data_IF_316549548858
#
_entry.id   IF_316549548858
#
_cell.length_a   1.000
_cell.length_b   1.000
_cell.length_c   1.000
_cell.angle_alpha   90.00
_cell.angle_beta   90.00
_cell.angle_gamma   90.00
#
_symmetry.space_group_name_H-M   'P 1'
#
loop_
_entity.id
_entity.type
_entity.pdbx_description
1 polymer ?
#
# COMPACT_ATOMS: atom_id res chain seq x y z
N UNK A 1 31.51 43.10 -56.52
CA UNK A 1 30.96 42.94 -55.49
C UNK A 1 29.87 42.21 -55.04
N UNK A 2 29.68 40.97 -54.92
CA UNK A 2 28.49 39.53 -55.10
C UNK A 2 28.95 38.82 -54.27
N UNK A 3 29.91 38.64 -53.75
CA UNK A 3 30.19 36.96 -53.26
C UNK A 3 30.11 37.13 -52.09
N UNK A 4 30.23 38.18 -51.42
CA UNK A 4 30.90 38.26 -49.36
C UNK A 4 29.34 38.30 -48.75
N UNK A 5 28.11 38.52 -49.61
CA UNK A 5 26.92 38.46 -48.82
C UNK A 5 26.23 36.96 -48.72
N UNK A 6 26.66 36.14 -49.14
CA UNK A 6 26.20 34.48 -49.37
C UNK A 6 26.93 33.92 -48.14
N UNK A 7 27.83 34.29 -47.59
CA UNK A 7 28.79 33.60 -46.88
C UNK A 7 28.18 33.98 -45.28
N UNK A 8 27.73 35.42 -45.19
CA UNK A 8 27.17 35.94 -43.49
C UNK A 8 25.81 35.32 -44.08
N UNK A 9 24.75 35.19 -44.61
CA UNK A 9 23.54 34.32 -44.69
C UNK A 9 23.59 32.99 -44.23
N UNK A 10 24.43 32.43 -44.67
CA UNK A 10 25.26 30.81 -44.36
C UNK A 10 25.22 30.62 -43.17
N UNK A 11 25.51 31.48 -42.09
CA UNK A 11 25.92 31.37 -41.03
C UNK A 11 25.44 31.60 -40.01
N UNK A 12 24.12 32.79 -40.54
CA UNK A 12 23.07 33.18 -39.23
C UNK A 12 22.04 32.28 -39.40
N UNK A 13 22.07 31.53 -40.52
CA UNK A 13 20.99 30.33 -41.22
C UNK A 13 20.97 29.01 -40.07
N UNK A 14 22.86 29.13 -39.55
CA UNK A 14 22.69 28.14 -38.77
C UNK A 14 23.09 28.50 -37.26
N UNK A 15 23.06 29.50 -36.84
CA UNK A 15 22.81 30.22 -35.88
C UNK A 15 21.78 30.13 -35.31
N UNK A 16 20.48 30.13 -35.55
CA UNK A 16 18.90 30.36 -35.84
C UNK A 16 18.62 28.73 -36.01
N UNK A 17 19.05 27.47 -36.39
CA UNK A 17 18.41 26.48 -36.65
C UNK A 17 18.55 25.57 -35.37
N UNK A 18 19.39 25.97 -34.19
CA UNK A 18 19.61 25.67 -33.18
C UNK A 18 18.78 25.62 -31.99
N UNK A 19 16.89 26.07 -32.40
CA UNK A 19 15.92 25.83 -31.64
C UNK A 19 16.38 24.87 -30.82
N UNK A 20 17.19 24.41 -29.67
CA UNK A 20 16.87 23.55 -28.98
C UNK A 20 15.75 23.06 -28.88
N UNK A 21 14.89 21.91 -29.49
CA UNK A 21 14.44 20.67 -28.85
C UNK A 21 14.55 20.52 -27.13
N UNK A 22 14.88 21.58 -26.57
CA UNK A 22 14.88 20.91 -25.23
C UNK A 22 13.93 19.55 -24.76
N UNK A 23 14.48 18.47 -24.69
CA UNK A 23 14.23 17.61 -24.35
C UNK A 23 14.25 17.68 -22.76
N UNK A 24 13.24 18.43 -22.38
CA UNK A 24 12.75 18.90 -20.75
C UNK A 24 13.38 17.68 -20.14
N UNK A 25 14.63 17.87 -19.69
CA UNK A 25 15.37 16.87 -19.22
C UNK A 25 14.53 16.66 -17.97
N UNK A 26 14.84 14.93 -17.76
CA UNK A 26 13.98 14.57 -16.60
C UNK A 26 14.30 14.88 -15.41
N UNK A 27 13.15 15.08 -14.33
CA UNK A 27 13.38 15.18 -13.24
C UNK A 27 13.40 14.40 -12.23
N UNK A 28 14.58 14.53 -11.66
CA UNK A 28 15.08 12.98 -10.86
C UNK A 28 15.16 13.76 -9.71
N UNK A 29 14.66 12.58 -8.56
CA UNK A 29 14.70 13.06 -6.91
C UNK A 29 15.62 12.48 -6.43
N UNK A 30 16.06 13.37 -5.42
CA UNK A 30 17.16 13.18 -4.73
C UNK A 30 16.85 12.70 -2.85
N UNK A 31 18.11 12.41 -2.82
CA UNK A 31 17.88 12.13 -1.38
C UNK A 31 17.75 12.96 -0.22
N UNK A 32 16.59 13.51 0.66
CA UNK A 32 16.31 14.62 1.54
C UNK A 32 16.63 14.05 2.64
N UNK A 33 17.14 14.93 3.69
CA UNK A 33 17.36 14.77 4.75
C UNK A 33 16.30 15.24 5.65
N UNK A 34 16.07 14.47 6.94
CA UNK A 34 14.48 14.55 7.23
C UNK A 34 14.93 14.16 8.87
N UNK A 35 14.63 15.10 9.50
CA UNK A 35 14.26 15.53 10.74
C UNK A 35 13.28 14.44 11.40
N UNK A 36 12.80 13.45 12.12
CA UNK A 36 11.79 13.15 12.81
C UNK A 36 11.67 13.23 14.16
N UNK A 37 10.66 13.87 15.19
CA UNK A 37 10.70 14.05 16.42
C UNK A 37 10.06 12.71 16.88
N UNK A 38 9.99 12.56 18.48
CA UNK A 38 9.64 11.71 19.08
C UNK A 38 8.21 11.89 19.18
N UNK A 39 7.01 11.18 19.38
CA UNK A 39 5.29 11.31 19.20
C UNK A 39 5.35 12.11 20.40
N UNK A 40 4.53 12.97 19.98
CA UNK A 40 3.92 13.76 20.88
C UNK A 40 2.45 13.28 21.62
N UNK A 41 1.65 13.30 22.70
CA UNK A 41 0.40 12.98 23.43
C UNK A 41 -0.04 14.03 23.64
N UNK A 42 -1.51 14.07 23.78
CA UNK A 42 -1.90 15.60 24.85
C UNK A 42 -3.34 14.57 25.02
N UNK A 43 -3.50 14.56 26.74
CA UNK A 43 -4.74 15.03 27.21
C UNK A 43 -5.48 13.49 27.11
N UNK A 44 -4.09 12.35 27.11
CA UNK A 44 -4.32 10.76 26.96
C UNK A 44 -3.19 10.26 28.03
N UNK A 45 -3.94 9.56 29.21
CA UNK A 45 -2.60 8.32 29.48
C UNK A 45 -2.24 7.02 29.17
N UNK A 46 -1.44 7.49 28.21
CA UNK A 46 -1.09 6.17 27.03
C UNK A 46 0.36 5.69 28.05
N UNK A 47 0.33 4.28 27.98
CA UNK A 47 1.26 3.75 28.52
C UNK A 47 3.06 4.23 28.08
N UNK A 48 3.99 4.21 28.64
CA UNK A 48 5.35 4.33 28.53
C UNK A 48 5.64 3.62 27.22
N UNK A 49 5.52 2.43 27.01
CA UNK A 49 6.01 1.25 26.13
C UNK A 49 5.33 1.47 25.00
N UNK A 50 3.58 1.60 25.27
CA UNK A 50 3.52 2.24 23.92
C UNK A 50 3.76 3.48 23.23
N UNK A 51 4.14 4.08 24.27
CA UNK A 51 4.78 5.32 23.52
C UNK A 51 6.36 5.07 22.92
N UNK A 52 6.84 4.77 23.46
CA UNK A 52 8.15 3.99 22.72
C UNK A 52 7.84 3.19 21.66
N UNK A 53 7.55 2.24 21.52
CA UNK A 53 7.31 1.04 20.25
C UNK A 53 6.42 2.02 19.42
N UNK A 54 5.65 2.84 19.27
CA UNK A 54 5.52 3.79 18.10
C UNK A 54 6.22 4.55 17.82
N UNK A 55 6.92 5.69 18.38
CA UNK A 55 7.98 5.96 17.87
C UNK A 55 9.18 5.14 17.11
N UNK A 56 9.01 3.76 17.53
CA UNK A 56 10.47 3.33 16.91
C UNK A 56 9.95 2.78 15.39
N UNK A 57 8.28 2.39 15.11
CA UNK A 57 7.70 1.99 14.36
C UNK A 57 7.59 3.16 12.98
N UNK A 58 7.24 4.58 13.79
CA UNK A 58 7.29 5.56 12.75
C UNK A 58 8.53 5.78 12.62
N UNK A 59 9.90 6.03 13.20
CA UNK A 59 10.81 6.25 12.70
C UNK A 59 11.73 5.27 11.62
N UNK A 60 11.20 4.30 11.46
CA UNK A 60 11.65 2.54 10.84
C UNK A 60 10.68 3.28 9.30
N UNK A 61 9.82 3.27 9.33
CA UNK A 61 9.11 4.20 8.14
C UNK A 61 10.04 4.91 7.51
N UNK A 62 10.68 6.09 7.61
CA UNK A 62 11.42 7.05 7.43
C UNK A 62 12.72 6.41 6.82
N UNK A 63 13.32 5.81 7.33
CA UNK A 63 14.48 4.73 7.48
C UNK A 63 14.36 3.95 6.33
N UNK A 64 12.88 2.98 6.27
CA UNK A 64 12.95 2.25 5.39
C UNK A 64 12.24 2.38 4.31
N UNK A 65 12.30 3.65 4.05
CA UNK A 65 11.70 4.05 2.73
C UNK A 65 13.13 4.60 1.92
N UNK A 66 14.31 4.48 2.41
CA UNK A 66 15.21 4.45 1.00
C UNK A 66 16.07 5.95 1.13
N UNK A 67 14.78 6.70 0.61
CA UNK A 67 14.89 7.76 0.29
C UNK A 67 15.47 9.01 1.16
N UNK A 68 15.10 9.29 2.18
CA UNK A 68 15.52 10.06 3.50
C UNK A 68 16.96 9.73 3.80
N UNK A 69 17.53 10.53 4.52
CA UNK A 69 18.76 10.52 5.31
C UNK A 69 18.04 10.78 7.06
N UNK A 70 17.56 10.02 7.77
CA UNK A 70 16.89 10.24 9.07
C UNK A 70 17.56 10.72 9.82
N UNK A 71 17.61 11.58 10.62
CA UNK A 71 17.68 12.42 11.89
C UNK A 71 16.77 12.36 13.39
N UNK A 72 16.55 11.27 13.93
CA UNK A 72 15.85 10.80 14.65
C UNK A 72 16.10 11.70 15.85
N UNK A 73 15.02 12.11 16.69
CA UNK A 73 15.20 13.30 17.66
C UNK A 73 14.10 12.54 18.84
N UNK A 74 14.75 12.72 20.32
CA UNK A 74 14.04 12.31 21.44
C UNK A 74 13.17 13.33 22.27
N UNK A 75 13.09 14.32 21.67
CA UNK A 75 12.28 15.48 21.96
C UNK A 75 10.84 15.28 21.30
N UNK A 76 10.19 15.36 22.12
CA UNK A 76 8.55 15.46 22.08
C UNK A 76 7.87 16.85 22.11
N UNK A 77 7.18 17.12 20.70
CA UNK A 77 6.70 17.95 20.70
C UNK A 77 5.00 18.09 20.99
N UNK A 78 4.29 19.14 21.67
CA UNK A 78 3.04 18.75 21.74
C UNK A 78 2.47 19.36 20.37
N UNK A 79 1.01 19.11 20.24
CA UNK A 79 0.44 19.50 19.03
C UNK A 79 0.69 21.27 19.11
N UNK A 80 0.57 22.27 20.14
CA UNK A 80 0.59 23.16 20.45
C UNK A 80 2.01 23.75 20.23
N UNK A 81 3.43 23.21 20.33
CA UNK A 81 4.04 23.11 20.35
C UNK A 81 4.85 23.54 18.94
N UNK A 82 4.04 22.47 17.81
CA UNK A 82 4.61 22.50 16.73
C UNK A 82 4.02 23.82 15.38
N UNK A 83 3.21 24.30 16.45
CA UNK A 83 2.57 25.84 15.18
C UNK A 83 3.61 26.90 15.91
N UNK A 84 3.84 26.76 17.48
CA UNK A 84 4.75 27.90 17.93
C UNK A 84 6.29 27.52 16.91
N UNK A 85 6.88 26.16 16.95
CA UNK A 85 7.90 26.15 16.09
C UNK A 85 7.90 26.34 14.80
N UNK A 86 6.65 26.38 14.37
CA UNK A 86 6.82 26.96 12.82
C UNK A 86 7.07 28.50 12.75
N UNK A 87 6.11 29.32 13.14
CA UNK A 87 5.98 30.33 13.48
C UNK A 87 7.47 30.98 13.81
N UNK A 88 8.18 30.21 15.10
CA UNK A 88 9.61 30.61 15.23
C UNK A 88 9.99 30.72 13.88
N UNK A 89 10.42 29.24 12.86
CA UNK A 89 10.92 29.46 11.49
C UNK A 89 10.55 30.41 10.63
N UNK A 90 9.33 30.67 10.84
CA UNK A 90 8.83 32.10 9.87
C UNK A 90 9.41 32.88 10.63
N UNK A 91 9.07 33.57 11.34
CA UNK A 91 9.85 34.66 12.37
C UNK A 91 11.61 35.05 11.87
N UNK A 92 12.03 34.03 12.41
CA UNK A 92 13.71 33.80 12.20
C UNK A 92 14.27 34.06 10.64
N UNK A 93 13.26 33.69 9.72
CA UNK A 93 13.21 33.70 7.87
C UNK A 93 13.15 35.46 7.37
N UNK A 94 11.62 35.55 7.82
CA UNK A 94 11.19 36.82 7.64
C UNK A 94 11.94 38.11 7.85
N UNK A 95 12.47 37.90 9.16
CA UNK A 95 13.36 39.24 9.74
C UNK A 95 14.75 38.69 9.38
N UNK A 96 15.31 37.73 8.90
CA UNK A 96 16.73 37.43 8.79
C UNK A 96 17.36 37.76 10.09
N UNK A 97 16.72 36.76 11.05
CA UNK A 97 17.10 37.21 12.09
C UNK A 97 17.65 35.77 12.75
N UNK A 98 19.27 35.67 13.42
CA UNK A 98 19.75 34.69 14.03
C UNK A 98 19.01 33.68 14.51
N UNK A 99 19.14 32.63 14.70
CA UNK A 99 18.30 31.89 15.47
C UNK A 99 18.56 31.46 16.94
N UNK A 100 17.65 31.86 17.80
CA UNK A 100 18.28 31.77 19.02
C UNK A 100 19.30 30.53 19.92
N UNK A 101 20.21 30.95 20.94
CA UNK A 101 20.81 29.91 20.84
C UNK A 101 19.96 28.73 21.86
N UNK A 102 18.95 29.35 22.59
CA UNK A 102 18.19 27.94 22.71
C UNK A 102 16.55 28.53 22.89
N UNK A 103 15.94 27.22 22.46
CA UNK A 103 14.53 27.90 22.32
C UNK A 103 13.46 26.70 23.21
N UNK A 104 12.68 27.27 24.04
CA UNK A 104 11.51 26.39 24.51
C UNK A 104 10.77 26.32 24.30
N UNK A 105 10.08 24.89 23.91
CA UNK A 105 8.58 24.57 23.24
C UNK A 105 7.91 23.78 24.45
N UNK A 106 6.96 24.49 25.46
CA UNK A 106 6.80 23.76 26.44
C UNK A 106 7.82 23.09 27.60
N UNK A 107 7.67 21.89 27.61
CA UNK A 107 8.79 21.25 28.06
C UNK A 107 10.17 20.63 27.46
N UNK A 108 10.14 20.89 25.99
CA UNK A 108 11.18 20.85 25.08
C UNK A 108 11.95 22.08 25.42
N UNK A 109 13.41 21.59 25.34
CA UNK A 109 14.21 22.16 24.86
C UNK A 109 15.67 22.52 24.03
N UNK A 110 15.26 22.84 22.86
CA UNK A 110 16.14 22.80 21.38
C UNK A 110 17.20 23.67 21.92
N UNK A 111 18.54 22.68 21.79
CA UNK A 111 19.73 23.35 21.62
C UNK A 111 20.04 24.06 20.18
N UNK A 112 21.17 25.33 20.19
CA UNK A 112 21.43 25.61 19.14
C UNK A 112 21.89 24.43 18.02
N UNK A 113 22.74 23.49 18.11
CA UNK A 113 23.54 22.48 17.69
C UNK A 113 22.26 21.77 16.86
N UNK A 114 20.82 21.27 17.77
CA UNK A 114 19.87 20.97 17.08
C UNK A 114 18.93 21.81 16.36
N UNK A 115 18.93 23.12 16.74
CA UNK A 115 18.17 23.56 15.82
C UNK A 115 18.84 24.12 14.28
N UNK A 116 20.18 24.34 14.25
CA UNK A 116 21.20 24.39 13.33
C UNK A 116 20.74 23.04 12.08
N UNK A 117 20.78 21.75 12.93
CA UNK A 117 20.52 20.53 12.10
C UNK A 117 19.08 20.71 11.85
N UNK A 118 18.15 20.89 12.43
CA UNK A 118 16.54 21.03 12.05
C UNK A 118 16.43 22.04 10.92
N UNK A 119 16.94 23.24 10.80
CA UNK A 119 17.29 24.03 9.92
C UNK A 119 18.05 23.84 8.43
N UNK A 120 18.71 23.10 8.48
CA UNK A 120 19.32 22.34 7.58
C UNK A 120 19.13 21.43 7.24
N UNK A 121 17.86 20.02 7.65
CA UNK A 121 16.55 19.15 7.63
C UNK A 121 16.28 19.99 6.13
N UNK A 122 15.49 19.12 5.29
CA UNK A 122 14.72 19.75 3.82
C UNK A 122 13.08 19.43 4.61
N UNK A 123 13.25 18.40 5.26
CA UNK A 123 11.64 18.25 5.88
C UNK A 123 12.01 18.03 7.56
N UNK A 124 10.85 18.20 8.20
CA UNK A 124 10.39 18.44 10.07
C UNK A 124 9.43 17.21 9.78
N UNK A 125 9.67 16.41 10.53
CA UNK A 125 8.33 15.21 10.58
C UNK A 125 7.57 15.34 11.86
N UNK A 126 6.46 15.84 12.60
CA UNK A 126 6.13 15.98 13.78
C UNK A 126 4.74 14.91 13.85
N UNK A 127 5.11 13.44 14.47
CA UNK A 127 4.29 12.79 14.62
C UNK A 127 3.43 13.01 16.09
N UNK A 128 2.10 12.82 16.28
CA UNK A 128 1.41 13.11 17.64
C UNK A 128 0.25 12.33 17.16
N UNK A 129 -0.09 11.92 18.62
CA UNK A 129 -1.30 11.03 18.74
C UNK A 129 -2.60 11.91 18.79
N UNK A 130 -3.57 11.57 18.12
CA UNK A 130 -5.25 12.40 18.33
C UNK A 130 -6.33 11.66 19.15
N UNK A 131 -5.93 10.30 19.42
CA UNK A 131 -7.05 9.77 19.39
C UNK A 131 -5.91 8.11 20.01
N UNK A 132 -6.35 7.85 21.75
CA UNK A 132 -6.12 6.52 21.86
C UNK A 132 -7.11 5.61 22.81
N UNK A 133 -7.71 4.86 22.11
CA UNK A 133 -8.83 4.12 22.74
C UNK A 133 -8.53 2.39 23.20
N UNK A 134 -9.06 2.38 24.56
CA UNK A 134 -8.97 0.49 24.42
C UNK A 134 -10.22 0.71 25.09
N UNK A 135 -10.82 -0.37 24.24
CA UNK A 135 -12.17 -1.07 24.79
C UNK A 135 -12.53 -2.54 24.96
N UNK A 136 -13.51 -2.74 25.84
CA UNK A 136 -13.65 -4.67 25.72
C UNK A 136 -14.86 -4.68 25.42
N UNK A 137 -15.52 -4.43 24.18
CA UNK A 137 -16.72 -4.80 23.64
C UNK A 137 -16.98 -6.10 23.90
N UNK A 138 -18.43 -6.30 24.88
CA UNK A 138 -18.78 -7.72 24.96
C UNK A 138 -17.26 -8.86 25.45
N UNK A 139 -16.63 -9.37 24.72
CA UNK A 139 -15.61 -10.08 25.11
C UNK A 139 -14.55 -10.22 24.17
N UNK A 140 -14.32 -8.94 23.81
CA UNK A 140 -12.95 -9.02 23.50
C UNK A 140 -12.36 -7.79 23.50
N UNK A 141 -10.75 -7.39 23.70
CA UNK A 141 -10.13 -5.97 23.46
C UNK A 141 -10.25 -5.71 22.08
N UNK A 142 -10.45 -4.44 21.95
CA UNK A 142 -10.38 -3.13 21.15
C UNK A 142 -9.20 -1.97 21.41
N UNK A 143 -7.99 -2.14 20.58
CA UNK A 143 -7.44 -1.37 20.81
C UNK A 143 -7.58 -0.02 19.51
N UNK A 144 -7.70 1.10 19.46
CA UNK A 144 -7.35 2.02 18.40
C UNK A 144 -6.20 3.25 18.29
N UNK A 145 -5.37 3.08 17.76
CA UNK A 145 -4.80 4.38 17.71
C UNK A 145 -4.73 5.36 16.47
N UNK A 146 -4.91 6.82 16.99
CA UNK A 146 -5.35 7.68 15.84
C UNK A 146 -3.98 8.65 15.73
N UNK A 147 -2.96 8.87 14.98
CA UNK A 147 -1.70 9.56 14.68
C UNK A 147 -1.96 10.17 13.32
N UNK A 148 -1.25 11.90 13.82
CA UNK A 148 -1.67 12.74 12.63
C UNK A 148 -0.24 13.09 12.23
N UNK A 149 0.63 12.97 11.66
CA UNK A 149 2.04 13.13 11.05
C UNK A 149 2.06 14.41 10.29
N UNK A 150 2.71 15.67 11.27
CA UNK A 150 2.87 17.07 10.18
C UNK A 150 4.24 17.11 9.04
N UNK A 151 4.40 17.38 8.40
CA UNK A 151 5.47 17.57 7.84
C UNK A 151 5.94 19.19 6.82
N UNK A 152 6.88 19.22 7.84
CA UNK A 152 7.21 21.05 7.22
C UNK A 152 8.28 21.02 6.51
N UNK A 153 8.44 21.84 5.70
CA UNK A 153 9.49 22.19 4.96
C UNK A 153 10.13 23.16 5.59
N UNK A 154 11.29 23.17 6.49
CA UNK A 154 12.17 24.30 7.36
C UNK A 154 12.23 25.43 6.20
N UNK A 155 12.51 24.82 4.89
CA UNK A 155 13.29 25.94 3.31
C UNK A 155 12.00 27.14 3.85
N UNK A 156 10.83 26.65 3.65
CA UNK A 156 9.70 27.41 3.53
C UNK A 156 9.07 28.15 4.28
N UNK A 157 9.27 27.54 5.66
CA UNK A 157 8.70 27.67 6.92
C UNK A 157 7.04 27.23 6.44
N UNK A 158 6.33 26.08 5.88
CA UNK A 158 5.32 25.38 5.50
C UNK A 158 5.10 24.43 5.28
N UNK A 159 3.52 24.06 5.88
CA UNK A 159 3.07 22.78 5.90
C UNK A 159 3.17 22.08 4.54
N UNK A 160 3.96 20.98 3.64
CA UNK A 160 3.90 20.49 2.75
C UNK A 160 2.94 19.44 2.78
N UNK A 161 2.21 18.79 4.15
CA UNK A 161 1.81 17.38 4.01
C UNK A 161 0.91 17.27 5.07
N UNK A 162 0.19 16.40 5.80
CA UNK A 162 0.03 16.14 6.75
C UNK A 162 -0.81 14.52 6.55
N UNK A 163 -0.21 13.67 7.32
CA UNK A 163 -0.85 12.13 7.32
C UNK A 163 -1.32 11.60 8.09
N UNK A 164 -2.57 11.35 8.65
CA UNK A 164 -3.65 11.14 9.35
C UNK A 164 -3.76 9.20 9.23
N UNK A 165 -3.33 8.35 10.11
CA UNK A 165 -3.49 7.05 10.18
C UNK A 165 -4.61 6.90 11.21
N UNK A 166 -5.20 5.56 11.52
CA UNK A 166 -5.92 5.29 12.18
C UNK A 166 -5.81 3.30 11.86
N UNK A 167 -5.25 2.97 12.95
CA UNK A 167 -4.75 1.66 13.41
C UNK A 167 -5.36 0.83 14.53
N UNK A 168 -6.01 -0.16 13.93
CA UNK A 168 -7.31 -0.96 14.87
C UNK A 168 -6.28 -2.27 15.29
N UNK A 169 -6.47 -2.93 16.61
CA UNK A 169 -5.91 -4.11 16.89
C UNK A 169 -7.09 -4.89 18.06
N UNK A 170 -7.20 -6.45 17.46
CA UNK A 170 -8.53 -6.94 18.71
C UNK A 170 -8.09 -8.04 18.50
N UNK A 171 -8.22 -8.28 20.09
CA UNK A 171 -7.98 -9.79 21.00
C UNK A 171 -8.76 -10.37 22.05
N UNK A 172 -9.33 -11.22 21.76
CA UNK A 172 -10.37 -11.84 23.08
C UNK A 172 -9.14 -12.32 24.25
N UNK A 173 -7.96 -12.84 24.01
CA UNK A 173 -7.03 -12.92 25.06
C UNK A 173 -6.01 -11.79 26.02
N UNK A 174 -6.11 -10.78 25.47
CA UNK A 174 -5.52 -9.46 26.47
C UNK A 174 -5.65 -8.34 25.72
N UNK A 175 -5.24 -7.37 26.42
CA UNK A 175 -5.44 -6.06 26.19
C UNK A 175 -3.65 -5.52 25.36
N UNK A 176 -3.03 -6.25 25.64
CA UNK A 176 -1.61 -6.37 25.18
C UNK A 176 -1.73 -6.43 24.20
N UNK A 177 -2.18 -7.76 23.77
CA UNK A 177 -1.80 -8.16 22.76
C UNK A 177 -2.70 -7.29 20.97
N UNK A 178 -4.10 -6.71 21.98
CA UNK A 178 -4.86 -5.80 20.74
C UNK A 178 -4.12 -4.69 20.50
N UNK A 179 -3.27 -3.95 21.48
CA UNK A 179 -2.50 -2.93 21.14
C UNK A 179 -1.53 -3.12 20.53
N UNK A 180 -0.49 -4.06 21.07
CA UNK A 180 0.62 -4.61 19.89
C UNK A 180 0.17 -4.71 17.98
N UNK A 181 -0.84 -5.18 17.84
CA UNK A 181 -1.37 -5.46 16.40
C UNK A 181 -1.84 -4.03 16.07
N UNK A 182 -2.44 -3.06 16.72
CA UNK A 182 -2.95 -1.88 16.45
C UNK A 182 -1.40 -0.84 15.87
N UNK A 183 -0.17 -1.36 16.96
CA UNK A 183 0.65 -0.87 16.49
C UNK A 183 1.52 -1.46 15.37
N UNK A 184 1.59 -2.58 15.51
CA UNK A 184 2.28 -3.36 14.29
C UNK A 184 1.87 -2.89 12.70
N UNK A 185 0.64 -2.51 12.99
CA UNK A 185 -0.22 -1.84 11.51
C UNK A 185 0.24 -0.70 11.14
N UNK A 186 0.73 0.52 12.17
CA UNK A 186 1.49 1.89 11.91
C UNK A 186 2.18 2.05 10.58
N UNK A 187 3.34 0.99 10.34
CA UNK A 187 4.37 1.21 9.25
C UNK A 187 3.17 1.06 7.58
N UNK A 188 2.83 0.06 7.65
CA UNK A 188 2.28 0.00 6.73
C UNK A 188 1.25 1.08 6.34
N UNK A 189 0.77 1.60 7.00
CA UNK A 189 -0.35 2.90 6.59
C UNK A 189 0.37 4.14 6.34
N UNK A 190 1.70 4.36 7.50
CA UNK A 190 2.39 5.40 7.86
C UNK A 190 2.76 5.71 6.18
N UNK A 191 3.62 3.95 6.00
CA UNK A 191 4.62 4.26 4.39
C UNK A 191 4.05 4.58 3.30
N UNK A 192 2.19 4.59 2.98
CA UNK A 192 1.69 4.39 2.16
C UNK A 192 1.22 6.09 1.94
N UNK A 193 0.41 6.73 3.20
CA UNK A 193 0.56 8.20 3.01
C UNK A 193 1.45 8.87 3.15
N UNK A 194 3.15 8.65 3.55
CA UNK A 194 4.40 9.43 3.19
C UNK A 194 4.67 9.74 2.01
N UNK A 195 4.29 8.28 0.66
CA UNK A 195 4.71 8.03 -0.47
C UNK A 195 3.31 9.01 -1.31
N UNK A 196 2.05 9.32 -0.77
CA UNK A 196 1.11 9.97 -1.46
C UNK A 196 1.52 11.49 -1.30
N UNK A 197 2.24 11.89 -0.45
CA UNK A 197 2.62 13.17 -0.37
C UNK A 197 3.67 13.62 -1.82
N UNK A 198 3.18 14.98 -2.71
CA UNK A 198 3.99 15.22 -4.03
C UNK A 198 5.13 15.31 -3.92
N UNK A 199 5.77 16.11 -3.18
CA UNK A 199 7.31 16.31 -2.48
C UNK A 199 8.18 14.83 -2.34
N UNK A 200 7.21 13.85 -1.87
CA UNK A 200 8.35 12.52 -1.73
C UNK A 200 7.95 11.42 -2.10
N UNK A 201 7.06 11.77 -3.50
CA UNK A 201 6.69 10.51 -4.60
C UNK A 201 8.19 10.88 -5.66
N UNK A 202 8.63 9.61 -5.54
CA UNK A 202 10.15 9.45 -6.88
C UNK A 202 9.32 10.17 -7.83
N UNK A 203 10.30 10.84 -8.57
CA UNK A 203 10.79 11.18 -9.84
C UNK A 203 11.82 10.62 -10.25
N UNK A 204 11.57 9.33 -11.29
CA UNK A 204 12.94 9.44 -12.08
C UNK A 204 12.80 9.43 -13.97
N UNK A 205 13.92 8.27 -14.22
CA UNK A 205 13.63 8.31 -15.77
C UNK A 205 14.42 7.23 -16.25
N UNK A 206 13.63 6.56 -17.44
CA UNK A 206 14.11 5.30 -18.21
C UNK A 206 16.06 5.64 -18.94
N UNK A 207 16.54 4.92 -18.49
CA UNK A 207 17.67 4.16 -19.04
C UNK A 207 18.00 3.81 -20.39
N UNK A 208 17.05 2.25 -20.28
CA UNK A 208 16.80 1.91 -21.22
C UNK A 208 15.24 1.05 -21.54
N UNK A 209 15.08 1.33 -22.59
CA UNK A 209 13.54 0.62 -22.53
C UNK A 209 13.64 -0.62 -23.95
N UNK A 210 12.66 -1.69 -23.96
CA UNK A 210 11.90 -2.36 -24.77
C UNK A 210 10.47 -2.36 -25.26
N UNK A 211 9.95 -3.33 -25.79
CA UNK A 211 8.48 -3.35 -25.96
C UNK A 211 7.77 -4.22 -24.69
N UNK A 212 8.51 -5.22 -23.93
CA UNK A 212 8.45 -5.60 -22.98
C UNK A 212 9.01 -4.83 -21.76
N UNK A 213 10.16 -4.59 -21.67
CA UNK A 213 10.99 -4.46 -20.12
C UNK A 213 11.76 -2.75 -20.62
N UNK A 214 11.61 -1.98 -18.92
CA UNK A 214 12.65 -0.90 -18.92
C UNK A 214 13.34 -0.76 -18.04
N UNK A 215 14.52 -0.64 -18.02
CA UNK A 215 15.72 -0.30 -16.67
C UNK A 215 15.16 1.40 -16.09
N UNK A 216 15.27 1.60 -15.12
CA UNK A 216 14.75 2.48 -14.46
C UNK A 216 15.84 3.19 -13.36
N UNK A 217 16.37 4.49 -13.76
CA UNK A 217 16.86 4.72 -12.38
C UNK A 217 16.49 4.89 -11.55
N UNK A 218 17.07 4.85 -10.53
CA UNK A 218 16.91 4.43 -8.69
C UNK A 218 16.98 2.55 -8.64
N UNK A 219 17.45 2.23 -7.42
CA UNK A 219 17.35 1.02 -6.72
C UNK A 219 16.95 0.80 -5.61
N UNK A 220 17.21 0.00 -4.85
CA UNK A 220 17.02 0.00 -3.42
C UNK A 220 17.60 0.94 -2.64
N UNK A 221 18.46 1.91 -2.98
CA UNK A 221 18.88 3.24 -2.70
C UNK A 221 18.31 4.11 -2.59
N UNK A 222 17.43 4.45 -2.78
CA UNK A 222 16.14 5.25 -2.85
C UNK A 222 14.72 4.33 -2.36
N UNK A 223 14.72 2.89 -2.77
CA UNK A 223 13.60 2.35 -1.62
C UNK A 223 12.67 1.88 -2.56
N UNK A 224 13.02 1.71 -3.49
CA UNK A 224 12.15 1.32 -4.61
C UNK A 224 12.24 -0.82 -4.46
N UNK A 225 10.92 -0.67 -4.49
CA UNK A 225 10.91 -2.50 -3.99
C UNK A 225 10.20 -2.99 -5.24
N UNK A 226 10.05 -4.55 -5.23
CA UNK A 226 9.76 -5.07 -6.50
C UNK A 226 8.27 -5.21 -6.53
N UNK A 227 7.09 -4.87 -7.48
CA UNK A 227 5.88 -4.57 -7.64
C UNK A 227 5.82 -2.96 -6.86
N UNK A 228 7.04 -2.25 -6.96
CA UNK A 228 6.40 -0.75 -7.20
C UNK A 228 5.60 -0.91 -8.61
N UNK A 229 4.73 0.62 -8.67
CA UNK A 229 4.58 0.88 -9.74
C UNK A 229 4.95 2.13 -10.32
N UNK A 230 5.73 2.06 -11.68
CA UNK A 230 5.50 3.64 -12.79
C UNK A 230 5.01 4.05 -13.42
N UNK A 231 4.37 5.07 -13.62
CA UNK A 231 3.58 5.88 -14.89
C UNK A 231 4.94 6.72 -15.37
N UNK A 232 5.21 6.42 -17.12
CA UNK A 232 5.19 7.17 -18.10
C UNK A 232 4.55 8.48 -18.00
N UNK A 233 5.72 9.39 -17.70
CA UNK A 233 4.90 11.08 -17.67
C UNK A 233 5.22 11.65 -19.11
N UNK A 234 4.32 11.98 -20.15
CA UNK A 234 4.36 12.64 -21.32
C UNK A 234 4.39 14.07 -21.44
N UNK A 235 5.09 14.81 -20.99
CA UNK A 235 5.23 16.79 -20.93
C UNK A 235 5.49 17.25 -22.10
N UNK A 236 4.32 18.05 -22.59
CA UNK A 236 4.10 18.71 -24.04
C UNK A 236 4.03 20.11 -23.40
N UNK A 237 4.70 21.32 -24.30
CA UNK A 237 4.32 22.42 -23.54
C UNK A 237 3.50 23.41 -24.94
N UNK A 238 2.45 24.05 -24.58
CA UNK A 238 1.43 24.14 -25.48
C UNK A 238 1.30 25.61 -24.64
N UNK A 239 1.56 26.34 -25.54
CA UNK A 239 1.21 28.15 -25.19
C UNK A 239 1.97 28.48 -23.98
N UNK A 240 2.95 27.85 -23.54
CA UNK A 240 3.43 28.23 -22.36
C UNK A 240 3.02 27.53 -21.02
N UNK A 241 2.06 26.63 -21.55
CA UNK A 241 2.11 25.66 -20.47
C UNK A 241 2.42 24.41 -20.29
N UNK A 242 2.67 23.86 -19.06
CA UNK A 242 3.17 22.37 -19.54
C UNK A 242 2.08 21.58 -19.28
N UNK A 243 1.35 20.41 -20.19
CA UNK A 243 0.34 19.54 -20.30
C UNK A 243 1.27 17.84 -19.98
N UNK A 244 1.10 18.05 -18.82
CA UNK A 244 1.83 16.76 -18.11
C UNK A 244 0.08 15.27 -18.46
N UNK A 245 0.82 14.12 -18.70
CA UNK A 245 -0.08 13.47 -19.29
C UNK A 245 0.69 11.44 -18.85
N UNK A 246 -0.42 10.60 -18.39
CA UNK A 246 -0.16 9.40 -18.19
C UNK A 246 0.23 8.41 -19.20
N UNK A 247 1.18 8.14 -20.43
CA UNK A 247 1.00 7.35 -21.20
C UNK A 247 1.17 6.12 -21.08
N UNK A 248 1.88 5.68 -19.91
CA UNK A 248 2.79 4.10 -19.71
C UNK A 248 2.38 3.45 -18.34
N UNK A 249 2.24 2.12 -18.27
CA UNK A 249 2.72 1.92 -16.97
C UNK A 249 3.32 0.61 -16.88
N UNK A 250 4.44 0.97 -16.00
CA UNK A 250 5.24 0.18 -15.56
C UNK A 250 5.49 -0.27 -14.30
N UNK A 251 5.78 -2.00 -14.14
CA UNK A 251 5.81 -2.66 -12.80
C UNK A 251 7.04 -3.25 -12.12
N UNK A 252 7.21 -2.83 -11.00
CA UNK A 252 9.15 -3.36 -11.08
C UNK A 252 9.08 -4.95 -10.97
N UNK A 253 9.84 -5.82 -11.32
CA UNK A 253 10.10 -7.00 -11.28
C UNK A 253 11.42 -7.71 -10.56
N UNK A 254 12.23 -6.63 -10.61
CA UNK A 254 13.80 -6.89 -10.41
C UNK A 254 14.66 -5.17 -9.91
N UNK A 255 15.03 -5.50 -8.67
CA UNK A 255 16.04 -4.33 -8.18
C UNK A 255 17.28 -4.25 -7.79
N UNK A 256 18.33 -3.49 -8.52
CA UNK A 256 19.61 -3.62 -7.86
C UNK A 256 19.76 -2.54 -6.75
N UNK A 257 20.95 -1.93 -6.84
CA UNK A 257 20.97 -1.16 -6.10
C UNK A 257 21.19 0.60 -6.65
N UNK A 258 20.81 0.84 -7.92
CA UNK A 258 20.83 2.11 -8.49
C UNK A 258 19.84 1.89 -9.63
N UNK A 259 19.83 0.69 -9.81
CA UNK A 259 19.09 0.45 -11.37
C UNK A 259 18.02 -0.69 -10.91
N UNK A 260 16.44 -0.21 -10.95
CA UNK A 260 15.78 -1.48 -11.19
C UNK A 260 15.25 -2.04 -12.69
N UNK A 261 14.92 -3.16 -12.70
CA UNK A 261 14.28 -3.59 -13.96
C UNK A 261 12.09 -3.72 -14.18
N UNK A 262 11.60 -3.26 -14.68
CA UNK A 262 10.21 -2.93 -15.04
C UNK A 262 9.90 -3.96 -16.00
N UNK A 263 8.89 -4.35 -16.20
CA UNK A 263 7.75 -5.21 -16.91
C UNK A 263 6.89 -3.81 -17.56
N UNK A 264 6.51 -4.12 -18.51
CA UNK A 264 5.53 -3.11 -19.17
C UNK A 264 4.58 -3.53 -19.39
N UNK A 265 3.67 -2.94 -18.69
CA UNK A 265 2.03 -3.40 -18.65
C UNK A 265 1.19 -2.91 -19.92
N UNK A 266 1.67 -1.42 -20.27
CA UNK A 266 1.38 -0.39 -21.40
C UNK A 266 2.18 0.75 -21.78
N UNK A 267 2.43 0.78 -22.70
CA UNK A 267 3.21 1.84 -22.93
C UNK A 267 2.89 2.48 -24.03
N UNK A 268 2.66 4.12 -24.46
CA UNK A 268 2.46 4.80 -25.74
C UNK A 268 4.03 4.84 -26.50
N UNK A 269 4.49 6.03 -27.13
CA UNK A 269 5.66 6.01 -28.07
C UNK A 269 6.50 7.01 -26.99
N UNK A 270 6.09 7.77 -25.94
CA UNK A 270 6.92 8.06 -25.16
C UNK A 270 7.66 7.25 -24.27
N UNK A 271 7.68 5.77 -24.10
CA UNK A 271 8.69 5.18 -23.28
C UNK A 271 10.10 4.57 -24.40
N UNK A 272 10.75 5.62 -23.95
CA UNK A 272 12.40 5.43 -24.54
C UNK A 272 13.23 6.44 -23.87
N UNK A 273 14.64 5.88 -23.96
CA UNK A 273 16.02 6.03 -22.64
C UNK A 273 15.75 7.87 -22.91
N UNK A 274 15.57 8.58 -21.21
CA UNK A 274 15.21 9.53 -20.71
C UNK A 274 13.75 10.05 -20.82
N UNK A 275 13.22 8.95 -21.06
CA UNK A 275 10.92 9.23 -20.18
C UNK A 275 11.47 9.36 -19.29
N UNK A 276 10.42 10.40 -18.74
CA UNK A 276 9.89 11.12 -17.65
C UNK A 276 9.11 9.35 -16.76
N UNK A 277 9.78 9.24 -15.79
CA UNK A 277 8.85 7.95 -14.83
C UNK A 277 8.23 8.73 -13.13
N UNK A 278 7.34 8.40 -12.89
CA UNK A 278 6.91 8.96 -11.81
C UNK A 278 6.27 7.72 -10.91
N UNK A 279 6.71 7.52 -9.82
CA UNK A 279 5.72 6.90 -8.92
C UNK A 279 4.77 6.66 -8.81
N UNK A 280 3.80 5.58 -8.66
CA UNK A 280 2.32 5.61 -7.94
C UNK A 280 2.30 5.19 -6.56
N UNK A 281 2.13 5.86 -5.92
CA UNK A 281 2.18 5.37 -3.99
C UNK A 281 0.60 4.35 -4.47
N UNK A 282 1.12 2.88 -4.10
CA UNK A 282 -0.08 2.18 -3.78
C UNK A 282 -0.11 1.77 -2.25
N UNK A 283 -0.55 1.34 -1.73
CA UNK A 283 -0.88 0.28 -0.36
C UNK A 283 0.12 -1.08 -0.30
N UNK A 284 -0.62 -1.66 -2.05
CA UNK A 284 0.35 -2.67 -2.08
C UNK A 284 0.05 -3.67 -2.01
N UNK A 285 -1.73 -3.76 -2.07
CA UNK A 285 -2.65 -4.56 -2.13
C UNK A 285 -3.57 -4.80 -3.07
N UNK A 286 -3.48 -5.95 -3.70
CA UNK A 286 -4.66 -5.82 -4.63
C UNK A 286 -5.75 -6.73 -4.08
N UNK A 287 -7.48 -5.76 -4.43
CA UNK A 287 -8.57 -6.64 -3.92
C UNK A 287 -9.01 -6.85 -4.64
N UNK A 288 -9.75 -8.21 -5.17
CA UNK A 288 -10.29 -8.94 -6.34
C UNK A 288 -11.76 -9.37 -5.42
N UNK A 289 -13.13 -8.33 -5.48
CA UNK A 289 -14.11 -8.98 -5.54
C UNK A 289 -14.57 -9.68 -6.26
N UNK A 290 -14.86 -11.09 -6.50
CA UNK A 290 -15.84 -11.99 -7.12
C UNK A 290 -17.04 -12.94 -6.75
N UNK A 291 -17.86 -12.89 -7.92
CA UNK A 291 -18.79 -14.63 -7.58
C UNK A 291 -18.01 -15.63 -8.36
N UNK A 292 -18.52 -16.43 -7.48
CA UNK A 292 -18.28 -17.70 -8.00
C UNK A 292 -19.06 -18.96 -7.89
N UNK A 293 -19.85 -19.60 -9.26
CA UNK A 293 -20.83 -20.43 -8.90
C UNK A 293 -19.94 -22.12 -9.30
N UNK A 294 -19.91 -22.88 -8.02
CA UNK A 294 -19.62 -24.23 -8.19
C UNK A 294 -20.14 -25.22 -8.21
N UNK A 295 -20.43 -26.07 -9.21
CA UNK A 295 -20.67 -27.18 -9.25
C UNK A 295 -19.85 -28.37 -8.79
N UNK A 296 -20.80 -29.16 -7.64
CA UNK A 296 -20.43 -30.12 -6.56
C UNK A 296 -19.78 -31.41 -7.48
N UNK A 297 -18.23 -32.35 -7.05
CA UNK A 297 -18.21 -33.42 -7.28
C UNK A 297 -19.55 -34.60 -7.37
N UNK A 298 -19.87 -34.19 -6.34
CA UNK A 298 -20.70 -35.08 -5.79
C UNK A 298 -22.20 -34.48 -4.95
N UNK A 299 -23.39 -34.94 -5.36
CA UNK A 299 -24.62 -34.21 -4.86
C UNK A 299 -24.53 -33.84 -2.97
N UNK A 300 -24.28 -32.60 -2.49
CA UNK A 300 -24.19 -32.33 -1.08
C UNK A 300 -25.57 -32.75 -0.39
N UNK A 301 -25.55 -33.28 0.48
CA UNK A 301 -26.84 -33.60 1.80
C UNK A 301 -27.01 -32.96 2.84
N UNK A 302 -27.81 -31.87 2.92
CA UNK A 302 -27.45 -31.06 3.80
C UNK A 302 -29.08 -31.13 4.99
N UNK A 303 -28.90 -30.32 6.17
CA UNK A 303 -29.90 -30.13 7.07
C UNK A 303 -30.55 -28.88 6.61
N UNK A 304 -31.86 -28.30 6.13
CA UNK A 304 -32.96 -27.68 6.33
C UNK A 304 -32.19 -26.54 7.79
N UNK A 305 -32.14 -25.26 7.50
CA UNK A 305 -31.66 -24.22 8.29
C UNK A 305 -32.88 -24.41 9.26
N UNK A 306 -34.23 -24.51 9.12
CA UNK A 306 -35.40 -23.93 9.62
C UNK A 306 -36.46 -25.54 10.14
N UNK A 307 -35.69 -26.69 9.31
CA UNK A 307 -35.98 -28.18 10.11
C UNK A 307 -34.92 -28.92 9.67
N UNK A 308 -34.10 -29.56 11.09
CA UNK A 308 -33.45 -30.26 11.00
C UNK A 308 -33.86 -32.08 10.78
N UNK A 309 -34.98 -32.21 10.44
CA UNK A 309 -35.55 -33.89 9.57
C UNK A 309 -36.03 -33.34 8.28
N UNK A 310 -35.55 -32.68 8.01
CA UNK A 310 -35.82 -31.87 6.53
C UNK A 310 -34.14 -32.12 5.83
N UNK A 311 -33.62 -32.97 4.89
CA UNK A 311 -32.53 -33.38 4.15
C UNK A 311 -32.57 -32.85 2.87
N UNK A 312 -31.48 -31.19 2.49
CA UNK A 312 -31.54 -30.74 1.16
C UNK A 312 -30.35 -31.33 0.35
N UNK A 313 -30.65 -31.64 -0.96
CA UNK A 313 -29.67 -31.81 -1.34
C UNK A 313 -29.48 -30.61 -2.78
N UNK A 314 -28.08 -30.65 -2.58
CA UNK A 314 -27.77 -29.56 -3.24
C UNK A 314 -26.79 -29.97 -4.79
N UNK A 315 -26.45 -29.80 -5.54
CA UNK A 315 -25.58 -30.37 -6.97
C UNK A 315 -24.43 -28.85 -6.99
N UNK A 316 -25.07 -27.69 -6.68
CA UNK A 316 -24.04 -26.49 -6.49
C UNK A 316 -24.64 -25.66 -6.02
N UNK A 317 -24.05 -24.52 -6.00
CA UNK A 317 -24.21 -23.21 -5.45
C UNK A 317 -23.21 -21.76 -5.93
N UNK A 318 -24.27 -20.58 -5.71
CA UNK A 318 -23.33 -19.40 -5.96
C UNK A 318 -22.56 -18.83 -4.63
N UNK A 319 -21.52 -18.63 -4.81
CA UNK A 319 -20.77 -17.92 -3.88
C UNK A 319 -20.17 -16.25 -4.66
N UNK A 320 -19.97 -15.55 -3.08
CA UNK A 320 -19.16 -14.14 -3.34
C UNK A 320 -17.72 -14.01 -2.51
N UNK A 321 -16.97 -13.65 -2.72
CA UNK A 321 -15.94 -13.71 -2.04
C UNK A 321 -14.81 -12.61 -2.16
N UNK A 322 -13.74 -12.17 -1.90
CA UNK A 322 -13.10 -11.14 -1.88
C UNK A 322 -11.46 -12.08 -1.69
N UNK A 323 -10.38 -11.69 -2.75
CA UNK A 323 -9.36 -11.90 -2.61
C UNK A 323 -8.26 -10.75 -2.74
N UNK A 324 -7.25 -11.14 -1.88
CA UNK A 324 -6.45 -9.94 -1.60
C UNK A 324 -4.95 -10.35 -1.56
N UNK A 325 -4.12 -9.76 -3.33
CA UNK A 325 -2.92 -10.19 -3.28
C UNK A 325 -2.27 -8.91 -2.53
N UNK A 326 -0.87 -9.58 -2.08
CA UNK A 326 0.10 -8.62 -1.70
C UNK A 326 1.12 -8.49 -2.97
N UNK A 327 1.08 -6.80 -3.58
CA UNK A 327 1.53 -6.46 -4.92
C UNK A 327 2.64 -6.01 -4.37
N UNK A 328 2.97 -5.38 -3.30
CA UNK A 328 4.26 -4.47 -2.86
C UNK A 328 5.36 -5.66 -2.16
N UNK A 329 6.54 -5.51 -2.59
CA UNK A 329 7.45 -7.30 -2.26
C UNK A 329 7.48 -7.66 -3.35
N UNK A 330 6.56 -8.01 -4.22
CA UNK A 330 6.34 -9.54 -5.03
C UNK A 330 6.29 -8.92 -6.50
N UNK A 331 6.31 -10.26 -7.26
CA UNK A 331 5.93 -9.84 -8.38
C UNK A 331 5.38 -10.92 -9.34
N UNK A 332 5.93 -11.89 -9.49
CA UNK A 332 5.47 -13.20 -10.22
C UNK A 332 5.10 -14.29 -9.06
N UNK A 333 5.26 -14.32 -7.72
CA UNK A 333 4.38 -14.68 -6.72
C UNK A 333 4.15 -14.48 -5.86
N UNK A 334 3.02 -14.09 -5.48
CA UNK A 334 2.55 -13.14 -4.61
C UNK A 334 1.99 -14.32 -3.14
N UNK A 335 2.08 -13.95 -2.55
CA UNK A 335 0.85 -13.83 -1.25
C UNK A 335 0.09 -13.43 -1.46
N UNK A 336 -1.28 -14.43 -1.10
CA UNK A 336 -2.66 -14.08 -0.54
C UNK A 336 -3.48 -14.37 0.63
N UNK A 337 -4.40 -14.10 0.37
CA UNK A 337 -5.32 -14.11 1.11
C UNK A 337 -6.60 -13.86 0.65
N UNK A 338 -7.94 -14.53 1.51
CA UNK A 338 -9.32 -14.23 0.76
C UNK A 338 -9.89 -14.93 2.05
N UNK A 339 -11.69 -14.13 1.77
CA UNK A 339 -12.55 -14.98 2.41
C UNK A 339 -13.67 -15.13 1.57
N UNK A 340 -14.74 -16.00 1.70
CA UNK A 340 -15.42 -16.87 0.48
C UNK A 340 -16.84 -17.14 1.41
N UNK A 341 -17.98 -16.74 0.95
CA UNK A 341 -18.99 -17.25 1.40
C UNK A 341 -20.04 -17.85 0.48
N UNK A 342 -20.13 -19.27 0.68
CA UNK A 342 -21.38 -19.64 -0.22
C UNK A 342 -22.62 -20.08 0.14
N UNK A 343 -23.54 -19.60 -1.00
CA UNK A 343 -24.60 -19.64 -0.84
C UNK A 343 -25.54 -20.60 -0.62
N UNK A 344 -25.29 -22.08 -0.03
CA UNK A 344 -25.51 -23.23 0.12
C UNK A 344 -26.26 -23.16 1.76
N UNK A 345 -27.16 -23.22 1.47
CA UNK A 345 -28.19 -23.28 2.80
C UNK A 345 -28.10 -24.63 3.23
N UNK A 346 -27.88 -25.58 2.73
CA UNK A 346 -27.65 -27.85 3.46
C UNK A 346 -26.62 -27.32 3.93
N UNK A 347 -25.74 -26.46 3.68
CA UNK A 347 -24.30 -26.51 4.37
C UNK A 347 -24.43 -25.51 5.44
N UNK A 348 -25.15 -24.63 6.00
CA UNK A 348 -25.71 -23.43 6.53
C UNK A 348 -24.23 -22.67 6.41
N UNK A 349 -24.50 -22.20 5.15
CA UNK A 349 -23.78 -20.73 4.30
C UNK A 349 -22.24 -20.66 4.87
N UNK A 350 -21.48 -21.70 4.43
CA UNK A 350 -20.19 -22.04 4.45
C UNK A 350 -19.25 -20.90 4.47
N UNK A 351 -18.46 -20.49 5.59
CA UNK A 351 -17.73 -18.99 5.54
C UNK A 351 -16.24 -19.64 5.46
N UNK A 352 -15.36 -19.55 4.67
CA UNK A 352 -14.10 -19.94 4.20
C UNK A 352 -13.08 -18.77 3.97
N UNK A 353 -12.25 -19.31 4.86
CA UNK A 353 -10.87 -18.39 4.77
C UNK A 353 -9.87 -19.15 4.37
N UNK A 354 -8.94 -18.30 3.48
CA UNK A 354 -8.18 -19.35 3.06
C UNK A 354 -6.33 -18.11 2.72
N UNK A 355 -5.79 -18.72 3.10
CA UNK A 355 -4.31 -18.09 2.61
C UNK A 355 -3.03 -19.22 1.92
N UNK A 356 -2.83 -18.30 0.52
CA UNK A 356 -1.92 -19.06 0.29
C UNK A 356 -0.61 -17.89 -0.85
N UNK A 357 -0.78 -18.80 -2.29
CA UNK A 357 -0.04 -18.05 -3.16
C UNK A 357 -0.60 -17.60 -4.30
N UNK A 358 0.02 -16.90 -5.72
CA UNK A 358 -0.51 -16.94 -6.90
C UNK A 358 0.72 -16.89 -7.70
N UNK A 359 0.81 -17.15 -8.94
CA UNK A 359 1.76 -17.18 -9.42
C UNK A 359 0.97 -16.29 -11.17
N UNK A 360 1.84 -15.28 -11.13
CA UNK A 360 1.29 -14.22 -12.34
C UNK A 360 2.25 -13.96 -13.16
N UNK A 361 2.01 -14.23 -14.72
CA UNK A 361 2.50 -14.18 -15.93
C UNK A 361 2.04 -13.62 -17.25
N UNK A 362 2.83 -12.56 -16.66
CA UNK A 362 2.61 -10.69 -17.44
C UNK A 362 3.23 -10.81 -18.69
N UNK A 363 1.55 -10.73 -19.36
CA UNK A 363 2.34 -10.42 -21.04
C UNK A 363 1.56 -9.25 -21.29
N UNK A 364 2.16 -7.96 -21.26
CA UNK A 364 1.24 -6.32 -21.34
C UNK A 364 -0.02 -6.15 -20.12
N UNK A 365 -0.90 -6.22 -20.90
CA UNK A 365 -2.43 -5.51 -20.54
C UNK A 365 -2.67 -7.20 -19.75
N UNK A 366 -2.72 -8.12 -20.40
CA UNK A 366 -3.37 -9.49 -20.56
C UNK A 366 -2.01 -10.38 -19.18
N UNK A 367 -2.97 -10.83 -18.05
CA UNK A 367 -2.08 -12.09 -17.25
C UNK A 367 -2.76 -13.16 -17.28
N UNK A 368 -1.89 -14.29 -17.01
CA UNK A 368 -2.45 -15.46 -16.34
C UNK A 368 -2.18 -16.08 -15.44
N UNK A 369 -2.77 -16.17 -14.77
CA UNK A 369 -2.75 -16.45 -13.28
C UNK A 369 -2.86 -17.85 -12.82
N UNK A 370 -2.27 -18.75 -11.62
CA UNK A 370 -2.02 -19.43 -11.37
C UNK A 370 -2.47 -19.53 -9.82
N UNK A 371 -3.02 -20.05 -8.59
CA UNK A 371 -3.34 -20.19 -7.53
C UNK A 371 -3.40 -21.20 -6.74
N UNK A 372 -2.81 -21.28 -5.91
CA UNK A 372 -3.03 -22.32 -4.73
C UNK A 372 -2.88 -21.87 -3.14
N UNK A 373 -4.05 -22.75 -2.39
CA UNK A 373 -4.30 -22.25 -1.26
C UNK A 373 -4.55 -23.35 -0.10
N UNK A 374 -4.21 -22.76 1.33
CA UNK A 374 -5.28 -24.10 1.99
C UNK A 374 -6.19 -22.94 2.47
N UNK A 375 -7.87 -23.15 2.95
CA UNK A 375 -8.57 -22.93 3.55
C UNK A 375 -8.96 -23.72 4.84
N UNK A 376 -9.45 -22.79 5.56
CA UNK A 376 -10.23 -23.69 7.01
C UNK A 376 -11.82 -22.76 6.58
N UNK A 377 -12.61 -23.75 6.88
CA UNK A 377 -14.38 -23.13 6.95
C UNK A 377 -14.68 -23.46 7.76
N UNK A 378 -15.84 -22.39 8.74
CA UNK A 378 -16.49 -22.86 9.39
C UNK A 378 -18.07 -22.28 9.16
N UNK A 379 -18.78 -23.09 9.35
CA UNK A 379 -20.60 -22.85 8.74
C UNK A 379 -20.83 -21.08 9.54
N UNK A 380 -21.88 -20.31 8.74
CA UNK A 380 -22.28 -19.18 9.63
C UNK A 380 -23.22 -19.39 10.62
N UNK A 381 -23.63 -19.94 10.95
CA UNK A 381 -24.27 -19.84 12.07
C UNK A 381 -23.41 -20.39 13.84
N UNK A 382 -21.80 -21.47 13.28
CA UNK A 382 -20.93 -21.99 14.31
C UNK A 382 -20.53 -20.60 14.44
N UNK A 383 -20.05 -19.66 13.59
CA UNK A 383 -19.37 -18.31 13.42
C UNK A 383 -20.00 -17.73 14.49
N UNK A 384 -21.43 -17.46 14.59
CA UNK A 384 -22.03 -16.69 15.74
C UNK A 384 -22.06 -16.73 16.81
N UNK A 385 -22.09 -18.31 16.74
CA UNK A 385 -22.04 -18.85 18.63
C UNK A 385 -20.24 -18.60 19.06
N UNK A 386 -19.72 -19.00 18.03
CA UNK A 386 -18.38 -18.65 18.65
C UNK A 386 -18.18 -17.45 18.98
N UNK A 387 -18.46 -15.99 18.51
CA UNK A 387 -18.49 -15.04 18.46
C UNK A 387 -18.88 -14.43 19.90
N UNK A 388 -19.57 -14.99 20.07
CA UNK A 388 -20.63 -14.59 21.19
C UNK A 388 -20.17 -15.59 22.61
N UNK A 389 -19.49 -16.86 22.14
CA UNK A 389 -19.42 -18.09 23.52
C UNK A 389 -17.53 -18.11 23.61
N UNK A 390 -16.83 -17.53 22.32
CA UNK A 390 -15.48 -18.26 22.68
C UNK A 390 -14.71 -16.93 23.49
N UNK A 391 -13.93 -17.55 24.41
CA UNK A 391 -12.58 -16.68 24.73
C UNK A 391 -11.20 -16.83 24.09
N UNK A 392 -11.31 -17.30 23.15
CA UNK A 392 -9.98 -17.56 22.58
C UNK A 392 -10.01 -17.01 21.36
N UNK A 393 -8.99 -16.44 20.26
CA UNK A 393 -8.34 -15.95 19.11
C UNK A 393 -8.96 -16.86 18.33
N UNK A 394 -8.53 -18.38 18.61
CA UNK A 394 -8.82 -19.53 18.08
C UNK A 394 -10.06 -19.79 17.09
N UNK A 395 -10.07 -20.17 15.75
CA UNK A 395 -11.43 -19.91 15.30
C UNK A 395 -12.29 -21.83 15.26
N UNK A 396 -13.12 -21.76 15.20
CA UNK A 396 -13.92 -22.79 15.51
C UNK A 396 -13.98 -23.00 13.99
N UNK A 397 -12.95 -23.92 13.84
CA UNK A 397 -13.23 -24.57 12.08
C UNK A 397 -13.92 -26.38 12.29
N UNK A 398 -14.88 -26.49 11.37
CA UNK A 398 -15.54 -27.60 10.82
C UNK A 398 -14.93 -27.67 9.75
N UNK A 399 -14.34 -27.21 8.95
CA UNK A 399 -13.32 -28.14 7.79
C UNK A 399 -12.10 -27.27 7.38
N UNK A 400 -11.64 -28.32 7.13
CA UNK A 400 -10.32 -27.73 6.18
C UNK A 400 -9.77 -28.20 4.52
N UNK A 401 -9.17 -27.42 4.02
CA UNK A 401 -8.64 -27.85 2.78
C UNK A 401 -7.94 -27.02 1.46
N UNK A 402 -8.60 -27.28 0.35
CA UNK A 402 -7.77 -27.01 -0.80
C UNK A 402 -8.46 -25.78 -1.74
N UNK A 403 -7.81 -24.98 -2.24
CA UNK A 403 -8.70 -24.34 -2.80
C UNK A 403 -7.62 -23.82 -4.19
N UNK A 404 -7.43 -24.48 -5.53
CA UNK A 404 -6.81 -24.41 -7.03
C UNK A 404 -7.43 -22.89 -8.09
N UNK A 405 -6.98 -22.74 -8.22
CA UNK A 405 -7.30 -21.38 -9.36
C UNK A 405 -6.66 -21.39 -10.47
N UNK A 406 -7.09 -21.24 -11.46
CA UNK A 406 -6.16 -20.75 -12.61
C UNK A 406 -7.58 -19.90 -13.82
N UNK A 407 -6.63 -18.58 -14.06
CA UNK A 407 -7.26 -17.71 -14.34
C UNK A 407 -6.54 -17.01 -15.51
N UNK A 408 -7.48 -15.71 -16.06
CA UNK A 408 -6.87 -15.01 -17.34
C UNK A 408 -7.48 -13.49 -16.61
N UNK A 409 -6.86 -12.18 -16.65
CA UNK A 409 -7.11 -11.04 -16.31
C UNK A 409 -7.08 -9.74 -17.08
N UNK A 410 -7.16 -8.75 -17.29
CA UNK A 410 -7.04 -7.77 -18.35
C UNK A 410 -6.93 -6.58 -17.92
N UNK A 411 -5.71 -5.89 -17.79
CA UNK A 411 -5.77 -4.41 -17.39
C UNK A 411 -6.32 -3.28 -17.71
N UNK A 412 -7.86 -3.05 -17.27
CA UNK A 412 -8.80 -1.81 -18.37
C UNK A 412 -7.83 -0.17 -18.43
N UNK A 413 -7.30 -0.11 -17.21
CA UNK A 413 -6.64 1.20 -17.12
C UNK A 413 -5.66 0.63 -15.55
N UNK A 414 -5.16 1.78 -15.11
CA UNK A 414 -3.71 1.61 -14.15
C UNK A 414 -4.00 0.92 -13.02
N UNK A 415 -5.06 1.20 -12.80
CA UNK A 415 -6.26 0.86 -11.22
C UNK A 415 -7.23 -0.09 -11.29
N UNK A 416 -7.36 -0.60 -12.15
CA UNK A 416 -8.61 -1.66 -12.48
C UNK A 416 -8.16 -2.48 -13.51
N UNK A 417 -8.19 -3.98 -13.26
CA UNK A 417 -9.17 -5.45 -14.20
C UNK A 417 -9.72 -6.13 -13.98
N UNK A 418 -10.09 -6.52 -14.70
CA UNK A 418 -11.26 -7.67 -15.42
C UNK A 418 -10.76 -8.86 -15.44
N UNK A 419 -11.57 -9.67 -14.30
CA UNK A 419 -10.80 -11.30 -14.55
C UNK A 419 -11.83 -12.98 -14.60
N UNK A 420 -11.20 -13.58 -15.04
CA UNK A 420 -12.11 -15.10 -14.98
C UNK A 420 -11.00 -16.04 -14.30
N UNK A 421 -11.50 -16.97 -13.47
CA UNK A 421 -11.10 -17.64 -12.99
C UNK A 421 -11.86 -19.40 -13.17
N UNK A 422 -10.94 -19.99 -13.65
CA UNK A 422 -12.02 -21.87 -13.35
C UNK A 422 -11.03 -22.31 -12.00
N UNK A 423 -11.85 -22.65 -11.02
CA UNK A 423 -11.47 -23.10 -9.73
C UNK A 423 -11.79 -24.56 -9.35
N UNK A 424 -11.12 -25.13 -8.21
CA UNK A 424 -11.23 -26.62 -7.74
C UNK A 424 -11.89 -26.27 -6.10
N UNK A 425 -12.45 -25.86 -5.54
CA UNK A 425 -12.07 -26.30 -3.97
C UNK A 425 -12.72 -27.63 -3.39
N UNK A 426 -11.80 -27.98 -2.57
CA UNK A 426 -12.10 -29.34 -1.68
C UNK A 426 -12.04 -29.35 -0.13
N UNK A 427 -13.07 -29.28 0.64
CA UNK A 427 -12.89 -28.93 1.94
C UNK A 427 -13.95 -30.26 2.87
N UNK A 428 -12.81 -31.24 3.49
CA UNK A 428 -12.73 -32.43 4.20
C UNK A 428 -13.24 -31.82 5.39
N UNK A 429 -14.57 -32.31 6.12
CA UNK A 429 -15.12 -32.20 7.34
C UNK A 429 -14.62 -32.43 8.65
N UNK A 430 -14.24 -31.82 9.61
CA UNK A 430 -13.79 -32.21 10.97
C UNK A 430 -14.96 -33.25 11.43
N UNK A 431 -16.24 -32.93 11.16
CA UNK A 431 -17.48 -33.45 11.98
C UNK A 431 -17.81 -34.49 10.82
N UNK A 432 -17.34 -35.12 9.75
CA UNK A 432 -17.07 -35.45 8.49
C UNK A 432 -18.83 -37.08 9.00
N UNK A 433 -18.57 -37.72 10.12
CA UNK A 433 -19.63 -38.90 10.83
C UNK A 433 -20.75 -38.25 11.06
N UNK A 434 -21.26 -36.77 11.33
CA UNK A 434 -22.22 -36.32 12.12
C UNK A 434 -23.06 -35.99 10.56
N UNK A 435 -22.50 -36.16 9.51
CA UNK A 435 -23.15 -35.71 8.18
C UNK A 435 -23.64 -34.36 8.13
N UNK A 436 -24.73 -33.92 7.07
CA UNK A 436 -25.36 -32.36 6.91
C UNK A 436 -24.26 -31.85 6.62
N UNK A 437 -24.21 -30.48 7.78
CA UNK A 437 -23.12 -29.24 7.19
C UNK A 437 -21.91 -29.77 7.75
N UNK A 438 -21.88 -30.88 8.05
CA UNK A 438 -20.29 -30.87 8.71
C UNK A 438 -19.79 -32.29 7.62
N UNK A 439 -20.37 -32.41 6.59
CA UNK A 439 -19.51 -33.45 5.66
C UNK A 439 -19.12 -32.91 5.07
N UNK A 440 -18.05 -33.47 3.75
CA UNK A 440 -16.96 -33.00 3.49
C UNK A 440 -17.29 -32.78 1.60
N UNK A 441 -17.37 -31.86 1.51
CA UNK A 441 -17.43 -31.46 -0.17
C UNK A 441 -16.64 -30.95 -1.00
N UNK A 442 -17.04 -30.70 -2.18
CA UNK A 442 -15.73 -30.42 -2.94
C UNK A 442 -16.95 -29.58 -4.68
N UNK A 443 -16.14 -28.83 -5.29
CA UNK A 443 -16.27 -28.69 -6.54
C UNK A 443 -15.77 -27.86 -7.38
N UNK A 444 -15.74 -27.71 -8.81
CA UNK A 444 -15.55 -27.35 -9.94
C UNK A 444 -16.14 -26.24 -10.49
N UNK A 445 -16.05 -24.85 -10.77
CA UNK A 445 -16.68 -23.72 -10.97
C UNK A 445 -15.85 -22.57 -11.99
N UNK A 446 -16.53 -21.47 -12.09
CA UNK A 446 -16.17 -20.18 -12.22
C UNK A 446 -16.36 -19.01 -11.99
N UNK A 447 -15.29 -18.60 -11.68
CA UNK A 447 -15.13 -16.98 -10.85
C UNK A 447 -15.09 -16.38 -11.99
N UNK A 448 -15.90 -14.87 -11.44
CA UNK A 448 -15.22 -13.89 -12.02
C UNK A 448 -15.74 -12.33 -11.43
N UNK A 449 -15.09 -11.62 -11.59
CA UNK A 449 -14.64 -10.47 -10.78
C UNK A 449 -13.85 -9.07 -11.31
N UNK A 450 -13.62 -8.34 -10.83
CA UNK A 450 -13.01 -6.93 -10.85
C UNK A 450 -11.81 -6.64 -9.54
N UNK A 451 -11.09 -6.50 -10.14
CA UNK A 451 -9.62 -6.56 -9.36
C UNK A 451 -9.07 -4.68 -9.17
N UNK A 452 -8.66 -4.15 -7.74
CA UNK A 452 -8.21 -2.59 -7.86
C UNK A 452 -7.34 -3.20 -7.41
N UNK A 453 -6.83 -1.99 -7.65
CA UNK A 453 -5.24 -1.22 -7.06
C UNK A 453 -5.30 -0.65 -5.79
N UNK A 454 -4.90 -1.32 -4.83
CA UNK A 454 -4.51 -0.27 -3.34
C UNK A 454 -3.35 0.56 -3.19
#
# INVERSE_FOLDING_TARGET
MRSKQYFITLFIGLLFGASFLSAQQAEISKKQDVAVFALGYYGYNIPLEVLANVDAEIQGVFINLGRFNVLGQTERFSSKDVQDFINLIQTAKQNNTPLPDEVKFGDVQLTEGLLKKLYGAFVVVIPTIVDFQVEKPKNEYEARIKTSVAFLNVAEGTTIGMANIETTGSSKESQTKAIALAINSIPFQLTYEVRKIPAFTLRTQVLQANIFEAKMQFGTDMGVKVGDEYVVVKRDSIGGLVDEREEGLLVIKDVGPQISTAAVRYAGSSLKAGAQLREVPRLGVDVEPYLYYITYFESVQGWDLDNRDEIKSTEGTLAAGAKFALSRGWYNVRPIGGVQINFDTALWLPVIGYLGAEYNLFVRRFALTGTAAVAGASNAIIRLIEKNYSESDDPWLTHFGVKLNIGISYLINRDMRIFTNYGMDYLWGMGDNLGGPFQSYGGYGIAAGVAFKM
#
